data_IF_423085589061
#
_entry.id   IF_423085589061
#
_cell.length_a   1.000
_cell.length_b   1.000
_cell.length_c   1.000
_cell.angle_alpha   90.00
_cell.angle_beta   90.00
_cell.angle_gamma   90.00
#
_symmetry.space_group_name_H-M   'P 1'
#
loop_
_entity.id
_entity.type
_entity.pdbx_description
1 polymer ?
#
# COMPACT_ATOMS: atom_id res chain seq x y z
N UNK A 1 -17.83 10.94 -15.87
CA UNK A 1 -16.55 10.33 -15.04
C UNK A 1 -15.61 9.72 -15.83
N UNK A 2 -16.31 8.49 -15.95
CA UNK A 2 -15.33 7.38 -16.37
C UNK A 2 -14.58 7.56 -18.16
N UNK A 3 -15.34 8.37 -19.20
CA UNK A 3 -14.94 9.22 -20.02
C UNK A 3 -13.85 9.90 -19.69
N UNK A 4 -13.78 10.47 -18.72
CA UNK A 4 -12.32 11.45 -18.25
C UNK A 4 -11.26 11.12 -17.98
N UNK A 5 -11.35 9.78 -17.47
CA UNK A 5 -10.79 8.44 -16.88
C UNK A 5 -10.06 7.67 -18.00
N UNK A 6 -10.52 8.07 -19.34
CA UNK A 6 -10.13 7.30 -20.42
C UNK A 6 -11.06 6.19 -21.09
N UNK A 7 -12.08 5.71 -20.16
CA UNK A 7 -12.96 4.57 -20.25
C UNK A 7 -13.76 5.09 -22.05
N UNK A 8 -13.35 4.26 -23.00
CA UNK A 8 -14.06 4.03 -24.11
C UNK A 8 -15.49 3.63 -24.46
N UNK A 9 -15.77 2.62 -23.49
CA UNK A 9 -16.93 1.89 -23.28
C UNK A 9 -17.18 1.79 -21.51
N UNK A 10 -18.03 1.92 -21.10
CA UNK A 10 -18.51 1.74 -19.64
C UNK A 10 -19.60 1.20 -19.35
N UNK A 11 -19.83 0.49 -18.42
CA UNK A 11 -21.09 -0.02 -18.02
C UNK A 11 -21.04 0.39 -16.58
N UNK A 12 -22.28 0.65 -15.89
CA UNK A 12 -22.27 0.39 -14.48
C UNK A 12 -23.12 -0.94 -14.00
N UNK A 13 -21.99 -1.22 -12.54
CA UNK A 13 -22.47 -2.36 -11.97
C UNK A 13 -23.95 -2.04 -10.90
N UNK A 14 -24.00 -3.18 -9.76
CA UNK A 14 -24.87 -3.36 -8.65
C UNK A 14 -23.60 -1.98 -7.48
N UNK A 15 -24.43 -1.31 -6.95
CA UNK A 15 -24.22 0.02 -6.32
C UNK A 15 -24.25 -0.25 -4.73
N UNK A 16 -24.39 1.45 -4.17
CA UNK A 16 -24.95 1.59 -3.24
C UNK A 16 -23.95 0.78 -1.55
N UNK A 17 -24.98 -0.18 -0.96
CA UNK A 17 -24.51 -1.32 0.13
C UNK A 17 -23.58 -2.22 -0.28
N UNK A 18 -23.70 -2.67 -2.16
CA UNK A 18 -23.08 -4.00 -2.54
C UNK A 18 -21.76 -3.45 -2.98
N UNK A 19 -21.53 -1.85 -3.17
CA UNK A 19 -20.19 -1.90 -3.76
C UNK A 19 -19.00 -1.87 -2.63
N UNK A 20 -18.52 -2.78 -3.11
CA UNK A 20 -17.34 -3.41 -1.91
C UNK A 20 -15.88 -3.62 -3.03
N UNK A 21 -14.89 -2.76 -2.83
CA UNK A 21 -13.35 -3.12 -3.39
C UNK A 21 -12.11 -3.56 -2.05
N UNK A 22 -11.76 -4.67 -2.55
CA UNK A 22 -10.75 -5.59 -1.76
C UNK A 22 -9.14 -5.66 -2.56
N UNK A 23 -7.98 -5.62 -1.81
CA UNK A 23 -7.11 -5.34 -2.44
C UNK A 23 -6.14 -5.98 -1.94
N UNK A 24 -5.28 -6.65 -2.02
CA UNK A 24 -3.85 -6.70 -1.57
C UNK A 24 -2.65 -5.82 -2.07
N UNK A 25 -2.36 -5.20 -0.61
CA UNK A 25 -1.45 -4.52 -1.36
C UNK A 25 0.02 -5.19 -1.53
N UNK A 26 1.04 -4.46 -2.00
CA UNK A 26 2.41 -5.10 -2.86
C UNK A 26 3.08 -5.60 -1.53
N UNK A 27 3.45 -7.00 -1.40
CA UNK A 27 3.41 -8.22 -0.60
C UNK A 27 2.75 -8.27 0.39
N UNK A 28 1.16 -8.46 0.52
CA UNK A 28 0.73 -8.50 1.36
C UNK A 28 0.09 -9.81 1.45
N UNK A 29 -0.02 -10.91 1.94
CA UNK A 29 -1.10 -12.21 2.50
C UNK A 29 -2.00 -11.64 2.12
N UNK A 30 -2.73 -10.84 2.36
CA UNK A 30 -3.99 -11.28 2.61
C UNK A 30 -4.98 -9.86 2.18
N UNK A 31 -5.87 -9.78 1.80
CA UNK A 31 -6.61 -8.62 0.77
C UNK A 31 -6.96 -8.09 2.06
N UNK A 32 -7.57 -6.24 1.49
CA UNK A 32 -7.81 -5.22 2.70
C UNK A 32 -9.14 -4.54 2.14
N UNK A 33 -9.62 -3.88 2.91
CA UNK A 33 -11.21 -3.19 2.27
C UNK A 33 -10.50 -1.74 2.15
N UNK A 34 -10.70 -1.34 0.97
CA UNK A 34 -10.01 0.04 0.39
C UNK A 34 -11.16 1.01 0.31
N UNK A 35 -12.72 0.63 0.17
CA UNK A 35 -13.46 1.42 0.55
C UNK A 35 -14.46 1.54 1.74
N UNK A 36 -15.29 2.36 1.71
CA UNK A 36 -16.06 2.30 2.67
C UNK A 36 -17.25 1.95 2.21
N UNK A 37 -17.95 0.59 2.38
CA UNK A 37 -19.34 0.82 2.18
C UNK A 37 -20.42 1.16 3.15
N UNK A 38 -21.61 1.54 2.19
CA UNK A 38 -22.37 2.36 3.14
C UNK A 38 -23.30 1.97 3.46
N UNK A 39 -23.68 0.55 4.19
CA UNK A 39 -24.16 -0.65 5.30
C UNK A 39 -23.20 -0.14 6.53
N UNK A 40 -21.93 0.09 6.31
CA UNK A 40 -20.70 0.02 7.45
C UNK A 40 -20.36 -1.27 7.47
N UNK A 41 -20.30 -1.86 6.53
CA UNK A 41 -19.67 -3.25 6.41
C UNK A 41 -19.79 -3.83 4.68
N UNK A 42 -19.10 -4.97 4.56
CA UNK A 42 -19.52 -5.52 3.37
C UNK A 42 -20.50 -6.54 3.39
N UNK A 43 -21.09 -6.50 2.25
CA UNK A 43 -22.76 -6.82 2.07
C UNK A 43 -22.56 -8.30 1.15
N UNK A 44 -22.90 -9.29 2.05
CA UNK A 44 -22.98 -10.22 1.19
C UNK A 44 -23.51 -10.21 -0.51
N UNK A 45 -22.46 -10.16 -1.58
CA UNK A 45 -23.87 -10.44 -2.96
C UNK A 45 -23.35 -11.79 -3.35
N UNK A 46 -23.71 -12.05 -4.71
CA UNK A 46 -24.25 -13.45 -5.14
C UNK A 46 -23.13 -13.68 -6.05
N UNK A 47 -22.25 -12.39 -6.59
CA UNK A 47 -21.10 -12.52 -7.66
C UNK A 47 -20.14 -11.51 -7.13
N UNK A 48 -18.99 -11.23 -7.99
CA UNK A 48 -18.09 -10.23 -8.17
C UNK A 48 -17.18 -10.18 -9.07
N UNK A 49 -16.62 -9.00 -9.32
CA UNK A 49 -15.41 -9.58 -10.24
C UNK A 49 -13.76 -9.63 -9.83
N UNK A 50 -13.03 -10.58 -10.36
CA UNK A 50 -12.02 -10.88 -9.60
C UNK A 50 -10.46 -10.82 -10.58
N UNK A 51 -9.88 -10.05 -10.25
CA UNK A 51 -8.30 -9.89 -10.98
C UNK A 51 -7.19 -10.59 -10.38
N UNK A 52 -6.59 -11.56 -10.71
CA UNK A 52 -5.72 -12.17 -10.24
C UNK A 52 -4.23 -12.11 -11.12
N UNK A 53 -2.89 -12.26 -10.24
CA UNK A 53 -1.60 -12.62 -11.06
C UNK A 53 -1.40 -14.13 -10.35
N UNK A 54 -0.72 -15.07 -11.84
CA UNK A 54 -0.13 -16.03 -11.64
C UNK A 54 0.77 -16.02 -10.35
N UNK A 55 0.35 -17.65 -9.79
CA UNK A 55 0.64 -17.46 -8.42
C UNK A 55 2.64 -18.00 -8.35
N UNK A 56 3.04 -17.84 -7.31
CA UNK A 56 4.34 -17.80 -7.14
C UNK A 56 5.46 -16.50 -6.87
N UNK A 57 6.62 -16.94 -5.32
CA UNK A 57 7.46 -16.12 -5.22
C UNK A 57 8.50 -15.73 -6.51
N UNK A 58 8.14 -14.97 -7.29
CA UNK A 58 9.25 -14.19 -8.02
C UNK A 58 10.74 -13.77 -7.37
N UNK A 59 11.13 -13.07 -8.36
CA UNK A 59 12.59 -12.42 -8.06
C UNK A 59 11.75 -11.25 -7.22
N UNK A 60 12.50 -10.81 -6.05
CA UNK A 60 12.02 -9.48 -5.67
C UNK A 60 12.18 -8.29 -6.43
N UNK A 61 11.42 -7.68 -6.57
CA UNK A 61 10.98 -6.39 -7.65
C UNK A 61 11.27 -4.75 -6.91
N UNK A 62 10.93 -5.04 -5.39
CA UNK A 62 10.68 -4.18 -4.61
C UNK A 62 10.45 -3.78 -2.97
N UNK A 63 9.83 -2.76 -2.34
CA UNK A 63 9.83 -2.69 -1.19
C UNK A 63 8.46 -2.06 -1.30
N UNK A 64 7.46 -2.28 -0.35
CA UNK A 64 6.25 -1.23 0.09
C UNK A 64 6.53 -0.56 1.26
N UNK A 65 6.37 0.58 1.13
CA UNK A 65 7.12 1.70 2.32
C UNK A 65 6.11 2.38 2.82
N UNK A 66 5.69 1.64 4.38
CA UNK A 66 4.78 2.24 4.68
C UNK A 66 4.85 3.30 6.50
N UNK A 67 4.75 4.58 6.49
CA UNK A 67 4.63 5.08 7.81
C UNK A 67 4.21 4.50 8.70
N UNK A 68 4.04 4.41 9.75
CA UNK A 68 3.29 3.80 10.91
C UNK A 68 2.14 5.27 10.98
N UNK A 69 0.71 4.16 11.01
CA UNK A 69 -0.36 5.82 11.00
C UNK A 69 -0.23 6.36 9.95
N UNK A 70 0.03 6.32 8.51
CA UNK A 70 0.26 6.97 7.20
C UNK A 70 1.04 8.43 7.53
N UNK A 71 1.04 8.96 8.79
CA UNK A 71 1.83 9.81 8.84
C UNK A 71 3.15 9.91 7.99
N UNK A 72 3.68 11.00 6.74
CA UNK A 72 4.51 11.47 6.14
C UNK A 72 5.13 12.71 7.02
N UNK A 73 4.88 13.12 7.47
CA UNK A 73 5.18 14.60 8.16
C UNK A 73 5.38 14.57 10.35
N UNK A 74 6.67 15.14 10.11
CA UNK A 74 7.66 14.71 11.58
C UNK A 74 7.73 16.07 12.08
N UNK A 75 8.15 16.50 13.03
CA UNK A 75 8.68 17.66 13.96
C UNK A 75 10.12 17.59 13.99
N UNK A 76 10.46 18.18 13.76
CA UNK A 76 12.20 18.20 14.29
C UNK A 76 12.59 17.15 15.85
N UNK A 77 13.02 16.35 15.96
CA UNK A 77 13.26 15.64 17.09
C UNK A 77 12.44 14.04 17.64
N UNK A 78 11.83 14.59 16.80
CA UNK A 78 10.60 13.02 16.66
C UNK A 78 10.96 11.71 15.62
N UNK A 79 10.40 10.91 15.61
CA UNK A 79 10.49 9.60 15.20
C UNK A 79 9.76 9.17 15.03
N UNK A 80 9.95 8.36 13.38
CA UNK A 80 8.49 7.27 13.24
C UNK A 80 9.07 6.42 12.36
N UNK A 81 8.66 4.93 12.65
CA UNK A 81 8.63 3.57 12.16
C UNK A 81 8.08 3.42 11.14
N UNK A 82 8.94 3.30 10.38
CA UNK A 82 8.46 2.70 8.38
C UNK A 82 8.82 1.02 8.63
N UNK A 83 7.89 1.10 7.83
CA UNK A 83 7.74 -1.00 7.40
C UNK A 83 8.31 -0.77 6.35
N UNK A 84 8.99 -1.70 5.32
CA UNK A 84 9.25 -2.15 4.08
C UNK A 84 8.50 -3.58 4.12
N UNK A 85 8.19 -3.61 3.38
CA UNK A 85 7.03 -5.33 3.15
C UNK A 85 7.74 -5.52 1.81
N UNK A 86 8.38 -6.43 0.98
CA UNK A 86 9.00 -7.25 -0.09
C UNK A 86 7.92 -7.15 -0.70
N UNK A 87 8.07 -7.40 -1.89
CA UNK A 87 6.88 -8.25 -2.77
C UNK A 87 8.22 -7.74 -4.21
N UNK A 88 7.47 -9.38 -5.14
CA UNK A 88 7.84 -9.85 -6.25
C UNK A 88 7.30 -8.67 -7.80
N UNK A 89 7.30 -9.01 -9.28
CA UNK A 89 7.05 -8.67 -10.25
C UNK A 89 5.33 -8.87 -10.04
N UNK A 90 5.09 -9.24 -9.96
CA UNK A 90 3.47 -9.54 -9.87
C UNK A 90 2.80 -9.28 -8.26
N UNK A 91 3.45 -8.41 -7.77
CA UNK A 91 3.11 -7.64 -5.91
C UNK A 91 2.73 -8.76 -5.33
N UNK A 92 3.03 -10.09 -5.48
CA UNK A 92 2.98 -11.18 -4.70
C UNK A 92 4.51 -10.87 -3.22
N UNK A 93 3.89 -11.86 -1.96
CA UNK A 93 4.89 -11.60 -1.23
C UNK A 93 6.41 -12.07 -1.68
N UNK A 94 6.94 -11.35 -0.97
CA UNK A 94 8.88 -11.58 -1.09
C UNK A 94 9.42 -11.95 -0.11
N UNK A 95 11.01 -13.13 0.07
CA UNK A 95 11.28 -12.91 0.82
C UNK A 95 12.83 -11.99 0.78
N UNK A 96 12.72 -10.75 1.68
CA UNK A 96 14.09 -10.35 1.52
C UNK A 96 14.16 -9.30 2.79
N UNK A 97 15.42 -8.78 3.25
CA UNK A 97 15.47 -7.68 4.63
C UNK A 97 15.50 -6.57 3.84
N UNK A 98 15.13 -5.53 4.27
CA UNK A 98 15.39 -3.92 4.05
C UNK A 98 16.59 -2.95 4.23
N UNK A 99 17.29 -2.41 3.39
CA UNK A 99 18.37 -2.30 4.14
C UNK A 99 18.63 -0.38 3.55
N UNK A 100 18.28 0.01 4.87
CA UNK A 100 17.46 1.84 4.94
C UNK A 100 18.51 2.41 4.66
N UNK A 101 18.62 3.45 4.22
CA UNK A 101 19.35 4.43 3.75
C UNK A 101 18.56 6.35 3.59
N UNK A 102 19.27 7.19 4.23
CA UNK A 102 18.15 8.54 4.02
C UNK A 102 19.49 9.42 3.85
N UNK A 103 19.11 10.40 2.78
CA UNK A 103 19.69 11.73 2.84
C UNK A 103 19.84 12.71 3.63
N UNK A 104 18.75 12.78 4.57
CA UNK A 104 18.83 13.83 5.42
C UNK A 104 18.05 13.09 7.14
N UNK A 105 18.98 13.49 8.17
CA UNK A 105 17.98 12.96 9.93
C UNK A 105 19.14 11.70 9.90
N UNK A 106 18.22 10.84 10.70
CA UNK A 106 19.32 9.61 10.80
C UNK A 106 17.73 8.45 10.51
N UNK A 107 18.08 6.68 10.02
CA UNK A 107 17.47 5.71 10.35
C UNK A 107 18.29 4.92 10.36
N UNK A 108 17.39 4.12 11.72
CA UNK A 108 18.22 2.77 11.86
C UNK A 108 17.75 1.53 11.30
N UNK A 109 18.33 0.40 10.98
CA UNK A 109 17.98 -1.10 10.32
C UNK A 109 16.82 -1.53 10.62
N UNK A 110 16.29 -0.88 11.90
CA UNK A 110 15.30 -1.24 12.19
C UNK A 110 13.84 -0.36 12.07
N UNK A 111 13.85 0.10 10.64
CA UNK A 111 13.05 1.08 9.70
C UNK A 111 11.98 2.13 10.86
N UNK A 112 13.30 2.85 11.63
CA UNK A 112 12.81 4.23 12.64
C UNK A 112 13.72 4.97 12.30
N UNK A 113 12.79 6.06 11.70
CA UNK A 113 13.78 7.14 11.08
C UNK A 113 13.43 8.60 12.36
N UNK A 114 14.27 9.26 12.33
CA UNK A 114 14.53 10.13 13.17
C UNK A 114 14.61 11.89 12.08
N UNK A 115 13.58 12.82 12.66
CA UNK A 115 13.62 13.87 12.05
C UNK A 115 14.88 15.03 12.85
N UNK A 116 15.94 15.07 12.22
CA UNK A 116 16.44 16.48 13.15
C UNK A 116 16.81 17.71 12.73
N UNK A 117 15.99 18.14 11.96
CA UNK A 117 15.86 19.52 11.12
C UNK A 117 14.84 19.54 10.07
N UNK A 118 13.91 20.92 9.95
CA UNK A 118 12.95 20.62 9.12
C UNK A 118 13.47 20.92 7.74
N UNK A 119 12.19 20.83 7.37
CA UNK A 119 12.84 20.47 5.75
C UNK A 119 12.05 19.07 4.89
N UNK A 120 12.24 18.61 3.69
CA UNK A 120 12.14 17.19 2.60
C UNK A 120 13.22 16.08 3.72
N UNK A 121 12.62 14.78 3.57
CA UNK A 121 14.02 14.24 3.28
C UNK A 121 13.39 12.80 2.74
N UNK A 122 13.93 12.33 2.44
CA UNK A 122 13.77 10.92 1.26
C UNK A 122 14.26 9.74 2.15
N UNK A 123 13.92 8.66 2.54
CA UNK A 123 14.14 7.31 3.04
C UNK A 123 14.18 6.40 1.93
N UNK A 124 15.40 5.58 1.74
CA UNK A 124 14.90 4.82 0.72
C UNK A 124 15.33 3.28 1.55
N UNK A 125 15.21 1.79 0.62
CA UNK A 125 15.16 1.24 1.20
C UNK A 125 15.90 -0.04 -0.09
#
# INVERSE_FOLDING_TARGET
>A
LMRRLGAYEALNLDGGGSATLLAAHPGAGALTLENSPSDGHPRPVPNGLVLTAPAGPGPLAGFDVQPAGGATRLFPGLTRTLTATPYDATLAPAAAAPRWSTDRGRIGQDGVYRADRPGPAVVRV
#
